data_IF_162255600495
#
_entry.id   IF_162255600495
#
_cell.length_a   1.000
_cell.length_b   1.000
_cell.length_c   1.000
_cell.angle_alpha   90.00
_cell.angle_beta   90.00
_cell.angle_gamma   90.00
#
_symmetry.space_group_name_H-M   'P 1'
#
loop_
_entity.id
_entity.type
_entity.pdbx_description
1 polymer ?
#
# COMPACT_ATOMS: atom_id res chain seq x y z
N UNK A 1 -21.78 -0.33 -8.78
CA UNK A 1 -20.89 -1.15 -7.66
C UNK A 1 -19.83 -0.49 -7.40
N UNK A 2 -19.49 -0.35 -5.77
CA UNK A 2 -18.25 0.29 -4.94
C UNK A 2 -16.99 -0.19 -5.09
N UNK A 3 -16.03 0.62 -5.37
CA UNK A 3 -14.49 0.24 -5.84
C UNK A 3 -14.08 0.41 -5.28
N UNK A 4 -12.91 0.42 -4.15
CA UNK A 4 -11.83 1.25 -3.91
C UNK A 4 -10.65 1.13 -4.90
N UNK A 5 -10.69 2.90 -4.56
CA UNK A 5 -9.48 3.49 -5.37
C UNK A 5 -7.83 3.28 -4.30
N UNK A 6 -7.31 2.34 -5.31
CA UNK A 6 -5.74 3.11 -4.63
C UNK A 6 -4.66 3.63 -5.30
N UNK A 7 -4.04 4.17 -4.70
CA UNK A 7 -2.91 5.39 -4.54
C UNK A 7 -1.66 5.12 -4.03
N UNK A 8 -0.56 5.25 -4.77
CA UNK A 8 0.88 5.31 -3.81
C UNK A 8 1.03 6.72 -3.64
N UNK A 9 1.11 6.84 -2.24
CA UNK A 9 1.50 7.97 -1.30
C UNK A 9 2.93 7.93 -1.10
N UNK A 10 3.68 9.11 -0.82
CA UNK A 10 5.11 9.13 -0.65
C UNK A 10 5.18 10.54 0.42
N UNK A 11 5.38 10.20 1.96
CA UNK A 11 5.61 10.88 2.99
C UNK A 11 4.61 12.00 3.33
N UNK A 12 3.45 10.79 3.23
CA UNK A 12 2.58 11.51 3.98
C UNK A 12 2.16 12.39 4.95
N UNK A 13 3.03 12.21 6.12
CA UNK A 13 3.32 12.65 7.32
C UNK A 13 3.97 13.96 6.88
N UNK A 14 4.90 14.06 6.16
CA UNK A 14 5.87 15.55 5.68
C UNK A 14 6.81 15.68 6.18
N UNK A 15 7.57 14.50 6.71
CA UNK A 15 8.85 14.23 7.85
C UNK A 15 9.17 13.53 7.35
N UNK A 16 10.67 13.67 7.16
CA UNK A 16 11.81 12.63 7.04
C UNK A 16 12.32 11.89 8.20
N UNK A 17 12.81 10.71 7.99
CA UNK A 17 13.37 10.14 8.94
C UNK A 17 14.96 10.84 9.61
N UNK A 18 15.71 10.23 10.25
CA UNK A 18 16.76 10.36 10.53
C UNK A 18 18.24 10.15 9.04
N UNK A 19 17.41 9.16 8.54
CA UNK A 19 18.27 9.44 7.09
C UNK A 19 17.97 10.10 6.01
N UNK A 20 17.38 10.67 6.06
CA UNK A 20 16.45 11.33 5.16
C UNK A 20 15.80 11.12 4.31
N UNK A 21 14.79 9.82 4.61
CA UNK A 21 13.88 9.00 4.14
C UNK A 21 12.08 9.48 4.58
N UNK A 22 11.58 8.59 3.64
CA UNK A 22 10.20 8.93 3.96
C UNK A 22 9.34 7.19 3.63
N UNK A 23 8.34 7.19 3.80
CA UNK A 23 7.64 5.83 3.56
C UNK A 23 6.86 6.11 2.44
N UNK A 24 7.02 4.80 1.32
CA UNK A 24 5.65 5.21 0.72
C UNK A 24 4.16 4.12 1.32
N UNK A 25 3.12 4.44 1.20
CA UNK A 25 1.88 4.11 1.78
C UNK A 25 1.03 3.86 0.35
N UNK A 26 0.17 2.82 0.48
CA UNK A 26 -1.04 2.91 -0.09
C UNK A 26 -2.32 3.21 0.38
N UNK A 27 -2.72 4.30 -0.27
CA UNK A 27 -3.98 5.03 0.18
C UNK A 27 -5.09 4.21 -0.55
N UNK A 28 -6.12 3.66 0.38
CA UNK A 28 -7.31 3.18 -0.15
C UNK A 28 -8.49 4.39 0.18
N UNK A 29 -9.52 4.02 -0.67
CA UNK A 29 -10.30 5.22 -0.46
C UNK A 29 -11.71 4.57 -1.51
N UNK A 30 -12.44 4.73 0.09
CA UNK A 30 -13.79 4.20 -0.12
C UNK A 30 -15.10 5.04 0.59
N UNK A 31 -15.96 5.55 -0.45
CA UNK A 31 -17.17 6.19 0.52
C UNK A 31 -16.37 7.54 1.43
N UNK A 32 -15.84 8.08 0.63
CA UNK A 32 -15.13 9.56 1.48
C UNK A 32 -14.39 8.91 2.59
N UNK A 33 -13.69 7.84 2.66
CA UNK A 33 -12.95 7.21 3.92
C UNK A 33 -11.63 6.68 3.48
N UNK A 34 -10.84 7.32 4.18
CA UNK A 34 -9.64 6.58 3.47
C UNK A 34 -8.59 5.35 4.54
N UNK A 35 -7.95 4.53 4.24
CA UNK A 35 -6.68 3.91 4.95
C UNK A 35 -5.78 4.09 4.19
N UNK A 36 -4.43 3.31 4.77
CA UNK A 36 -3.57 3.58 4.61
C UNK A 36 -2.36 2.47 5.09
N UNK A 37 -1.73 1.73 3.96
CA UNK A 37 -1.00 0.41 4.12
C UNK A 37 0.41 0.83 3.89
N UNK A 38 1.09 0.45 4.93
CA UNK A 38 2.80 -0.01 4.85
C UNK A 38 3.47 -0.37 3.39
N UNK A 39 3.96 -0.18 2.59
CA UNK A 39 4.72 -0.68 1.68
C UNK A 39 6.00 -1.58 2.59
N UNK A 40 6.19 -0.95 3.34
CA UNK A 40 7.78 -0.86 3.86
C UNK A 40 8.84 0.21 3.01
N UNK A 41 8.67 0.58 1.91
CA UNK A 41 9.79 1.16 1.23
C UNK A 41 9.76 2.72 1.85
N UNK A 42 11.28 2.96 1.96
CA UNK A 42 11.57 4.32 2.36
C UNK A 42 12.63 4.60 1.27
N UNK A 43 12.31 5.85 1.02
CA UNK A 43 12.94 6.53 -0.22
C UNK A 43 13.35 8.09 0.33
N UNK A 44 14.57 8.62 -0.45
CA UNK A 44 14.32 9.56 -0.36
C UNK A 44 13.98 10.85 -1.66
N UNK A 45 13.53 11.69 -0.70
CA UNK A 45 12.72 12.82 -2.08
C UNK A 45 13.03 12.49 -3.23
N UNK A 46 14.23 12.91 -3.43
CA UNK A 46 14.53 12.87 -5.13
C UNK A 46 14.08 11.28 -5.74
N UNK A 47 14.16 10.52 -4.92
CA UNK A 47 14.01 9.07 -5.86
C UNK A 47 12.38 8.71 -5.73
N UNK A 48 11.39 9.81 -5.60
CA UNK A 48 9.98 9.60 -5.86
C UNK A 48 9.39 10.30 -7.06
N UNK A 49 8.74 9.63 -7.37
CA UNK A 49 8.18 10.75 -9.22
C UNK A 49 6.41 10.46 -8.34
N UNK A 50 6.24 11.67 -8.14
CA UNK A 50 5.01 12.13 -7.08
C UNK A 50 3.85 11.84 -8.50
N UNK A 51 3.84 12.16 -9.68
CA UNK A 51 3.74 12.57 -10.78
C UNK A 51 3.22 11.15 -11.16
N UNK A 52 4.00 10.42 -11.65
CA UNK A 52 4.20 8.98 -12.27
C UNK A 52 3.51 7.57 -11.06
N UNK A 53 3.59 7.94 -9.85
CA UNK A 53 3.74 7.47 -8.41
C UNK A 53 4.65 6.23 -8.95
N UNK A 54 6.04 6.18 -9.02
CA UNK A 54 7.20 5.29 -8.91
C UNK A 54 7.90 5.82 -8.52
N UNK A 55 9.16 4.92 -8.40
CA UNK A 55 10.19 4.84 -7.42
C UNK A 55 11.45 5.69 -9.03
N UNK A 56 12.13 6.42 -8.71
CA UNK A 56 13.06 6.78 -9.92
C UNK A 56 14.90 7.00 -9.23
N UNK A 57 15.33 7.45 -9.90
CA UNK A 57 16.93 7.45 -9.45
C UNK A 57 17.51 6.75 -8.18
N UNK A 58 17.21 5.22 -8.18
CA UNK A 58 17.47 4.40 -7.57
C UNK A 58 17.89 2.84 -7.99
N UNK A 59 19.03 2.99 -7.76
CA UNK A 59 19.94 1.38 -8.13
C UNK A 59 18.77 -0.04 -8.59
N UNK A 60 17.96 -0.35 -7.71
CA UNK A 60 17.11 -1.24 -7.31
C UNK A 60 15.49 -0.84 -7.74
N UNK A 61 15.19 0.34 -8.92
CA UNK A 61 14.20 1.55 -8.85
C UNK A 61 13.13 0.32 -9.88
N UNK A 62 13.13 -0.82 -10.65
CA UNK A 62 12.88 -1.74 -11.24
C UNK A 62 12.20 -2.59 -9.95
N UNK A 63 12.96 -3.43 -9.41
CA UNK A 63 12.62 -3.96 -7.97
C UNK A 63 11.79 -3.77 -7.14
N UNK A 64 11.59 -2.11 -6.88
CA UNK A 64 10.67 -1.35 -6.16
C UNK A 64 9.66 -1.12 -6.37
N UNK A 65 9.63 -0.93 -8.28
CA UNK A 65 8.99 -0.32 -8.32
C UNK A 65 7.48 -1.92 -8.95
N UNK A 66 8.18 -3.07 -8.90
CA UNK A 66 7.84 -4.86 -8.74
C UNK A 66 6.88 -4.65 -7.44
N UNK A 67 7.74 -4.48 -6.12
CA UNK A 67 7.18 -4.91 -5.12
C UNK A 67 6.24 -3.67 -5.11
N UNK A 68 5.75 -2.17 -4.92
CA UNK A 68 4.93 -1.52 -4.79
C UNK A 68 3.48 -1.94 -5.26
N UNK A 69 3.83 -2.45 -6.51
CA UNK A 69 2.58 -3.04 -7.38
C UNK A 69 1.93 -4.11 -6.91
N UNK A 70 3.39 -5.05 -6.82
CA UNK A 70 2.40 -6.34 -5.54
C UNK A 70 2.15 -6.02 -4.63
N UNK A 71 2.00 -5.23 -3.74
CA UNK A 71 1.33 -4.75 -2.63
C UNK A 71 0.38 -4.14 -2.53
N UNK A 72 -0.21 -3.58 -3.87
CA UNK A 72 -1.64 -2.70 -3.71
C UNK A 72 -1.96 -4.13 -5.14
N UNK A 73 -1.72 -5.00 -5.51
CA UNK A 73 -2.48 -6.52 -6.16
C UNK A 73 -2.59 -7.38 -5.05
N UNK A 74 -2.21 -7.54 -4.10
CA UNK A 74 -2.22 -8.10 -2.72
C UNK A 74 -3.92 -8.08 -1.78
N UNK A 75 -3.83 -5.83 -2.01
CA UNK A 75 -4.78 -5.55 -1.31
C UNK A 75 -5.85 -5.87 -2.49
N UNK A 76 -6.00 -5.58 -3.98
CA UNK A 76 -7.00 -5.61 -4.43
C UNK A 76 -7.81 -7.04 -4.36
N UNK A 77 -7.02 -8.42 -4.11
CA UNK A 77 -7.58 -9.37 -4.29
C UNK A 77 -7.68 -9.78 -2.75
N UNK A 78 -7.68 -9.08 -1.33
CA UNK A 78 -8.29 -8.76 -0.82
C UNK A 78 -9.64 -8.34 -0.93
N UNK A 79 -9.59 -7.91 -1.47
CA UNK A 79 -11.00 -7.15 -1.74
C UNK A 79 -11.89 -8.11 -2.81
N UNK A 80 -11.69 -8.78 -3.81
CA UNK A 80 -12.23 -9.62 -4.13
C UNK A 80 -12.45 -11.09 -3.82
N UNK A 81 -12.05 -11.41 -2.82
CA UNK A 81 -11.94 -12.66 -1.92
C UNK A 81 -13.45 -12.26 -1.72
N UNK A 82 -13.63 -10.94 -0.42
CA UNK A 82 -14.58 -11.25 0.45
C UNK A 82 -15.60 -10.52 -0.87
N UNK A 83 -15.40 -9.95 -1.61
CA UNK A 83 -16.76 -9.50 -2.51
C UNK A 83 -17.40 -10.93 -3.23
N UNK A 84 -16.59 -11.96 -3.34
CA UNK A 84 -16.81 -13.29 -4.17
C UNK A 84 -17.14 -14.02 -3.07
N UNK A 85 -17.12 -13.90 -1.24
CA UNK A 85 -17.62 -14.59 -0.51
C UNK A 85 -19.06 -13.84 0.03
N UNK A 86 -19.44 -12.69 -0.91
CA UNK A 86 -21.00 -11.73 -0.33
C UNK A 86 -20.76 -11.30 0.32
N UNK A 87 -19.38 -10.96 1.13
CA UNK A 87 -19.75 -10.25 2.43
C UNK A 87 -19.20 -8.78 1.74
N UNK A 88 -20.03 -7.87 2.98
CA UNK A 88 -19.56 -6.51 2.41
C UNK A 88 -18.36 -5.69 2.25
N UNK A 89 -17.77 -5.48 1.43
CA UNK A 89 -16.72 -4.63 0.84
C UNK A 89 -16.70 -3.42 1.87
N UNK A 90 -15.75 -3.54 3.19
CA UNK A 90 -15.10 -2.13 3.50
C UNK A 90 -14.06 -1.50 3.92
N UNK A 91 -13.25 -0.85 4.08
CA UNK A 91 -11.89 -0.64 4.62
C UNK A 91 -11.36 -1.18 5.81
N UNK A 92 -12.28 -1.22 7.17
CA UNK A 92 -12.35 -1.76 8.18
C UNK A 92 -12.12 -3.23 7.77
N UNK A 93 -12.88 -4.19 6.77
CA UNK A 93 -12.88 -5.39 6.65
C UNK A 93 -11.25 -5.53 5.79
N UNK A 94 -11.28 -4.97 4.79
CA UNK A 94 -9.63 -5.27 4.32
C UNK A 94 -8.91 -5.42 5.23
N UNK A 95 -8.54 -4.23 5.43
CA UNK A 95 -7.54 -4.04 6.61
C UNK A 95 -7.21 -5.40 7.93
N UNK A 96 -8.69 -5.55 8.42
CA UNK A 96 -8.35 -6.58 9.20
C UNK A 96 -7.78 -7.87 8.44
N UNK A 97 -8.50 -8.29 7.08
CA UNK A 97 -8.24 -9.35 6.32
C UNK A 97 -6.47 -9.46 6.54
N UNK A 98 -5.88 -8.31 6.31
CA UNK A 98 -4.90 -8.18 5.52
C UNK A 98 -3.92 -8.42 6.90
N UNK A 99 -4.31 -7.55 8.39
CA UNK A 99 -3.55 -7.88 9.30
C UNK A 99 -3.91 -9.79 10.11
N UNK A 100 -4.81 -10.29 10.05
CA UNK A 100 -4.77 -11.72 9.84
C UNK A 100 -3.66 -12.51 8.82
N UNK A 101 -3.22 -12.43 8.20
CA UNK A 101 -2.94 -12.92 6.83
C UNK A 101 -1.07 -12.45 7.56
N UNK A 102 -1.06 -11.00 7.59
CA UNK A 102 0.18 -11.08 8.38
C UNK A 102 0.64 -11.58 9.77
N UNK A 103 0.03 -11.62 10.37
CA UNK A 103 -0.03 -12.59 12.09
C UNK A 103 0.10 -14.14 11.56
N UNK A 104 -0.14 -14.80 10.07
CA UNK A 104 0.12 -16.35 10.08
C UNK A 104 1.29 -16.18 9.18
N UNK A 105 1.66 -15.39 8.81
CA UNK A 105 2.93 -15.34 8.06
C UNK A 105 4.28 -15.22 8.91
N UNK A 106 3.99 -14.14 9.80
CA UNK A 106 4.63 -14.01 11.06
C UNK A 106 5.11 -15.33 12.29
N UNK A 107 4.12 -15.64 12.11
CA UNK A 107 4.01 -16.59 13.03
C UNK A 107 4.95 -18.13 12.12
N UNK A 108 5.06 -18.06 10.92
CA UNK A 108 5.86 -18.98 10.48
C UNK A 108 7.41 -18.70 9.46
N UNK A 109 7.49 -16.97 10.10
CA UNK A 109 9.06 -16.90 9.60
C UNK A 109 9.76 -17.01 10.59
#
# INVERSE_FOLDING_TARGET
MDKIVYNLVYNRKKALNKRGMALVQIEAYLHQRKKYFSTKVYLKPEQWDERRQLVKCHPNSEALNWWLNECVARIEKVELDLWQQGKAISLDAIKEAIRKKENVRSFFA
#
